data_IF_194204711291
#
_entry.id   IF_194204711291
#
_cell.length_a   1.000
_cell.length_b   1.000
_cell.length_c   1.000
_cell.angle_alpha   90.00
_cell.angle_beta   90.00
_cell.angle_gamma   90.00
#
_symmetry.space_group_name_H-M   'P 1'
#
loop_
_entity.id
_entity.type
_entity.pdbx_description
1 polymer ?
#
# COMPACT_ATOMS: atom_id res chain seq x y z
N UNK A 1 -39.32 -24.05 11.13
CA UNK A 1 -38.27 -23.76 12.46
C UNK A 1 -38.06 -24.63 13.49
N UNK A 2 -37.16 -24.89 13.92
CA UNK A 2 -36.83 -26.46 13.82
C UNK A 2 -36.45 -25.77 16.02
N UNK A 3 -36.58 -26.01 17.43
CA UNK A 3 -36.07 -26.01 18.51
C UNK A 3 -35.65 -27.02 18.98
N UNK A 4 -34.18 -26.38 19.49
CA UNK A 4 -33.55 -27.31 20.32
C UNK A 4 -33.84 -27.02 21.94
N UNK A 5 -33.90 -28.24 22.45
CA UNK A 5 -34.06 -28.19 23.53
C UNK A 5 -33.27 -29.29 24.74
N UNK A 6 -32.22 -28.39 25.86
CA UNK A 6 -31.27 -28.88 26.43
C UNK A 6 -31.61 -28.42 27.76
N UNK A 7 -30.49 -29.74 28.44
CA UNK A 7 -30.22 -28.84 29.98
C UNK A 7 -29.69 -27.48 30.36
N UNK A 8 -30.45 -26.65 31.14
CA UNK A 8 -29.41 -25.39 31.62
C UNK A 8 -28.01 -26.31 32.49
N UNK A 9 -26.87 -25.56 31.98
CA UNK A 9 -25.90 -25.68 32.37
C UNK A 9 -24.69 -24.58 33.12
N UNK A 10 -24.66 -24.92 34.36
CA UNK A 10 -23.95 -23.79 35.06
C UNK A 10 -22.46 -23.45 35.37
N UNK A 11 -21.72 -22.82 34.77
CA UNK A 11 -20.46 -22.29 35.50
C UNK A 11 -20.34 -21.92 36.73
N UNK A 12 -21.31 -22.08 37.74
CA UNK A 12 -21.01 -21.34 38.96
C UNK A 12 -21.48 -22.20 40.16
N UNK A 13 -21.91 -23.47 39.73
CA UNK A 13 -22.00 -24.15 41.18
C UNK A 13 -21.16 -24.53 42.04
N UNK A 14 -20.03 -24.61 41.90
CA UNK A 14 -18.81 -25.17 42.77
C UNK A 14 -17.33 -24.72 42.43
N UNK A 15 -16.12 -24.99 42.67
CA UNK A 15 -15.01 -24.56 42.76
C UNK A 15 -14.34 -25.40 41.36
N UNK A 16 -15.12 -26.37 41.04
CA UNK A 16 -14.62 -27.15 39.80
C UNK A 16 -15.47 -26.66 38.79
N UNK A 17 -16.34 -25.57 38.98
CA UNK A 17 -17.34 -24.62 37.73
C UNK A 17 -16.33 -23.45 37.20
N UNK A 18 -16.65 -23.29 36.00
CA UNK A 18 -16.52 -22.44 35.01
C UNK A 18 -16.79 -22.52 33.50
N UNK A 19 -16.49 -21.11 32.78
CA UNK A 19 -16.65 -21.03 31.93
C UNK A 19 -15.44 -20.62 30.65
N UNK A 20 -15.36 -21.45 29.35
CA UNK A 20 -13.74 -21.16 28.95
C UNK A 20 -13.95 -21.20 27.24
N UNK A 21 -13.60 -20.42 26.47
CA UNK A 21 -13.27 -20.75 24.77
C UNK A 21 -11.64 -21.09 24.72
N UNK A 22 -12.33 -21.94 23.88
CA UNK A 22 -10.65 -22.18 23.28
C UNK A 22 -10.51 -22.12 21.67
N UNK A 23 -10.13 -22.12 21.07
CA UNK A 23 -9.52 -21.05 19.32
C UNK A 23 -8.08 -22.57 19.12
N UNK A 24 -9.11 -23.30 18.45
CA UNK A 24 -8.03 -24.43 17.67
C UNK A 24 -6.77 -24.03 17.52
N UNK A 25 -6.17 -22.75 16.70
CA UNK A 25 -5.34 -22.22 16.15
C UNK A 25 -5.05 -21.14 17.07
N UNK A 26 -3.71 -20.35 17.26
CA UNK A 26 -3.42 -18.91 17.09
C UNK A 26 -4.22 -17.91 16.23
N UNK A 27 -5.34 -17.07 16.33
CA UNK A 27 -5.87 -16.21 15.90
C UNK A 27 -4.99 -15.05 14.98
N UNK A 28 -3.98 -14.63 16.01
CA UNK A 28 -3.19 -13.67 14.99
C UNK A 28 -1.93 -14.09 14.56
N UNK A 29 -1.42 -15.21 14.80
CA UNK A 29 -0.29 -16.32 13.68
C UNK A 29 -0.84 -17.08 12.96
N UNK A 30 -1.66 -17.84 13.45
CA UNK A 30 -2.40 -19.35 12.76
C UNK A 30 -1.67 -20.35 12.90
N UNK A 31 -0.62 -20.15 13.61
CA UNK A 31 0.43 -21.41 14.84
C UNK A 31 -0.62 -23.02 15.01
N UNK A 32 -0.26 -23.87 14.58
CA UNK A 32 -0.82 -24.99 15.19
C UNK A 32 -1.02 -25.19 17.39
N UNK A 33 -1.23 -23.84 17.20
CA UNK A 33 -1.18 -24.00 19.39
C UNK A 33 -2.56 -23.23 19.39
N UNK A 34 -3.05 -24.15 19.99
CA UNK A 34 -4.50 -24.07 20.88
C UNK A 34 -4.35 -22.65 22.03
N UNK A 35 -5.03 -21.75 21.91
CA UNK A 35 -5.17 -20.69 22.75
C UNK A 35 -6.88 -20.13 22.87
N UNK A 36 -6.99 -19.64 23.67
CA UNK A 36 -7.95 -19.16 24.48
C UNK A 36 -7.77 -18.62 25.85
N UNK A 37 -9.38 -18.60 26.71
CA UNK A 37 -9.34 -18.26 27.91
C UNK A 37 -10.61 -19.60 28.72
N UNK A 38 -9.79 -19.40 29.90
CA UNK A 38 -11.08 -20.18 31.18
C UNK A 38 -11.07 -19.22 32.26
N UNK A 39 -12.14 -18.74 33.19
CA UNK A 39 -12.77 -18.43 33.63
C UNK A 39 -13.54 -19.27 34.82
N UNK A 40 -12.87 -19.34 36.40
CA UNK A 40 -13.41 -20.09 37.32
C UNK A 40 -14.93 -19.23 38.02
N UNK A 41 -15.67 -19.97 38.32
CA UNK A 41 -17.33 -19.02 38.64
C UNK A 41 -17.79 -18.52 37.64
N UNK A 42 -17.93 -18.92 36.36
CA UNK A 42 -18.86 -17.76 35.95
C UNK A 42 -19.67 -18.85 34.88
N UNK A 43 -20.38 -18.31 33.98
CA UNK A 43 -21.21 -18.83 33.46
C UNK A 43 -20.79 -18.05 31.91
N UNK A 44 -20.15 -17.30 32.07
CA UNK A 44 -19.59 -16.77 30.42
C UNK A 44 -18.22 -16.20 30.39
N UNK A 45 -17.36 -17.04 29.75
CA UNK A 45 -15.74 -16.67 29.91
C UNK A 45 -15.44 -14.81 29.46
N UNK A 46 -15.08 -14.18 30.02
CA UNK A 46 -14.37 -12.76 30.25
C UNK A 46 -13.86 -12.63 28.87
N UNK A 47 -14.12 -11.79 27.75
CA UNK A 47 -13.83 -11.32 27.04
C UNK A 47 -12.70 -10.57 27.41
N UNK A 48 -11.50 -10.89 27.42
CA UNK A 48 -10.35 -9.84 27.23
C UNK A 48 -9.65 -9.85 25.97
N UNK A 49 -9.37 -8.56 25.62
CA UNK A 49 -8.62 -8.31 23.84
C UNK A 49 -7.04 -9.30 23.89
N UNK A 50 -6.92 -9.82 24.98
CA UNK A 50 -5.83 -10.80 24.29
C UNK A 50 -5.83 -12.10 25.04
N UNK A 51 -5.85 -13.13 24.71
CA UNK A 51 -6.16 -14.47 25.03
C UNK A 51 -4.53 -15.29 25.14
N UNK A 52 -4.48 -14.89 26.97
CA UNK A 52 -3.07 -15.28 27.24
C UNK A 52 -2.82 -16.83 27.06
N UNK A 53 -3.77 -17.53 26.83
CA UNK A 53 -4.01 -19.33 26.86
C UNK A 53 -4.91 -19.77 27.87
N UNK A 54 -4.90 -20.96 27.88
CA UNK A 54 -5.88 -21.48 29.09
C UNK A 54 -4.81 -21.90 29.74
N UNK A 55 -3.79 -21.16 30.38
CA UNK A 55 -3.00 -21.21 31.56
C UNK A 55 -3.90 -21.39 32.93
N UNK A 56 -4.96 -21.46 33.40
CA UNK A 56 -5.57 -21.47 34.21
C UNK A 56 -6.53 -23.05 34.50
N UNK A 57 -6.78 -23.25 33.58
CA UNK A 57 -7.80 -24.48 33.05
C UNK A 57 -6.48 -25.32 33.24
N UNK A 58 -4.85 -25.33 32.39
CA UNK A 58 -4.41 -26.29 32.34
C UNK A 58 -3.69 -26.66 33.80
N UNK A 59 -3.33 -25.98 34.89
CA UNK A 59 -2.92 -25.37 35.84
C UNK A 59 -3.70 -26.21 36.93
N UNK A 60 -5.21 -25.30 36.80
CA UNK A 60 -6.32 -26.12 38.27
C UNK A 60 -7.09 -27.73 37.13
N UNK A 61 -6.73 -27.99 36.33
CA UNK A 61 -7.36 -29.51 36.08
C UNK A 61 -7.26 -29.57 34.03
N UNK A 62 -5.80 -30.14 34.50
CA UNK A 62 -5.32 -30.77 33.18
C UNK A 62 -5.42 -31.61 32.18
N UNK A 63 -6.97 -32.58 32.67
CA UNK A 63 -7.68 -33.40 32.24
C UNK A 63 -8.73 -32.88 31.42
N UNK A 64 -9.32 -31.46 31.83
CA UNK A 64 -10.42 -30.87 31.24
C UNK A 64 -9.45 -29.76 30.01
N UNK A 65 -8.54 -29.51 30.45
CA UNK A 65 -7.62 -28.85 29.56
C UNK A 65 -7.35 -29.54 28.38
N UNK A 66 -7.05 -30.63 28.55
CA UNK A 66 -6.44 -31.82 27.26
C UNK A 66 -7.52 -32.41 26.37
N UNK A 67 -8.83 -32.28 27.46
CA UNK A 67 -10.63 -32.77 26.51
C UNK A 67 -10.85 -31.27 25.89
N UNK A 68 -10.85 -30.08 26.15
CA UNK A 68 -11.96 -29.05 25.56
C UNK A 68 -10.23 -28.66 24.09
N UNK A 69 -9.01 -29.11 24.48
CA UNK A 69 -8.60 -28.55 22.96
C UNK A 69 -7.89 -29.67 22.21
N UNK A 70 -8.08 -31.11 22.64
CA UNK A 70 -8.59 -32.31 21.34
C UNK A 70 -9.62 -32.07 20.65
N UNK A 71 -11.02 -31.56 21.67
CA UNK A 71 -12.30 -31.10 21.31
C UNK A 71 -12.28 -30.50 19.59
N UNK A 72 -11.23 -29.31 20.38
CA UNK A 72 -11.07 -28.40 19.28
C UNK A 72 -10.84 -28.63 17.96
N UNK A 73 -9.60 -29.63 18.38
CA UNK A 73 -8.51 -30.11 16.81
C UNK A 73 -9.53 -31.19 16.18
N UNK A 74 -10.46 -32.04 16.91
CA UNK A 74 -11.40 -32.98 16.22
C UNK A 74 -12.30 -32.08 15.20
N UNK A 75 -13.19 -31.11 15.94
CA UNK A 75 -13.50 -30.22 14.76
C UNK A 75 -13.24 -29.07 14.18
N UNK A 76 -11.83 -28.60 14.03
CA UNK A 76 -11.40 -28.04 13.19
C UNK A 76 -11.38 -29.10 12.26
N UNK A 77 -10.24 -29.92 11.78
CA UNK A 77 -10.23 -31.46 11.44
C UNK A 77 -11.41 -31.86 10.36
N UNK A 78 -12.45 -31.97 11.36
CA UNK A 78 -14.17 -31.93 10.77
C UNK A 78 -14.75 -30.94 9.47
N UNK A 79 -14.28 -29.55 9.78
CA UNK A 79 -14.60 -28.59 9.35
C UNK A 79 -13.47 -27.89 8.47
N UNK A 80 -12.46 -28.75 8.54
CA UNK A 80 -12.05 -28.21 7.50
C UNK A 80 -11.27 -26.70 7.90
N UNK A 81 -11.53 -26.25 9.08
CA UNK A 81 -11.41 -24.67 9.15
C UNK A 81 -11.03 -24.34 10.26
N UNK A 82 -10.59 -23.26 11.20
CA UNK A 82 -10.21 -22.75 12.54
C UNK A 82 -11.40 -22.35 13.05
N UNK A 83 -11.28 -23.43 14.57
CA UNK A 83 -12.64 -23.14 15.32
C UNK A 83 -12.33 -22.40 16.41
N UNK A 84 -13.62 -21.79 16.72
CA UNK A 84 -13.75 -21.24 18.09
C UNK A 84 -14.67 -22.38 18.96
N UNK A 85 -14.46 -22.57 19.72
CA UNK A 85 -14.98 -23.81 20.66
C UNK A 85 -15.69 -22.51 21.84
N UNK A 86 -16.78 -22.97 22.33
CA UNK A 86 -17.00 -22.00 23.79
C UNK A 86 -17.56 -23.70 24.62
N UNK A 87 -17.21 -23.67 25.49
CA UNK A 87 -17.66 -24.76 27.10
C UNK A 87 -17.67 -24.31 28.36
N UNK A 88 -18.38 -25.04 28.75
CA UNK A 88 -18.77 -25.20 30.34
C UNK A 88 -18.07 -26.04 31.62
N UNK A 89 -17.31 -25.86 32.15
CA UNK A 89 -17.02 -26.71 33.18
C UNK A 89 -18.37 -26.92 34.38
N UNK A 90 -18.95 -27.82 34.36
CA UNK A 90 -19.69 -28.26 35.72
C UNK A 90 -19.35 -29.07 36.41
N UNK A 91 -18.97 -28.91 37.72
CA UNK A 91 -18.83 -30.25 38.86
C UNK A 91 -17.83 -30.72 38.13
N UNK A 92 -16.73 -30.58 37.11
CA UNK A 92 -15.47 -31.31 36.68
C UNK A 92 -16.03 -31.48 35.34
N UNK A 93 -17.18 -31.80 34.84
CA UNK A 93 -17.68 -31.89 33.53
C UNK A 93 -17.81 -31.41 32.54
N UNK A 94 -16.70 -31.47 31.27
CA UNK A 94 -17.06 -30.66 30.11
C UNK A 94 -18.22 -30.70 29.52
N UNK A 95 -18.71 -29.33 28.69
CA UNK A 95 -19.75 -29.24 28.25
C UNK A 95 -19.83 -28.57 26.98
N UNK A 96 -19.68 -28.71 26.08
CA UNK A 96 -19.44 -28.04 24.60
C UNK A 96 -20.77 -27.42 24.22
N UNK A 97 -20.87 -25.94 24.32
CA UNK A 97 -22.10 -24.57 24.29
C UNK A 97 -22.01 -24.69 22.43
N UNK A 98 -20.70 -24.50 21.82
CA UNK A 98 -21.01 -23.73 21.06
C UNK A 98 -19.81 -23.90 19.85
N UNK A 99 -19.78 -24.01 18.75
CA UNK A 99 -18.32 -24.30 17.79
C UNK A 99 -18.82 -23.53 16.55
N UNK A 100 -17.85 -22.43 16.29
CA UNK A 100 -18.29 -21.34 15.43
C UNK A 100 -16.67 -21.20 14.59
N UNK A 101 -16.83 -20.73 13.12
CA UNK A 101 -15.50 -20.69 12.80
C UNK A 101 -14.70 -19.72 13.46
N UNK A 102 -13.66 -19.45 13.67
CA UNK A 102 -12.59 -18.36 14.80
C UNK A 102 -12.19 -17.44 13.94
N UNK A 103 -12.06 -16.10 14.28
CA UNK A 103 -11.94 -14.73 13.53
C UNK A 103 -10.47 -14.95 13.90
N UNK A 104 -9.78 -14.29 12.90
CA UNK A 104 -8.50 -14.58 12.54
C UNK A 104 -7.74 -13.16 11.78
N UNK A 105 -6.85 -12.87 11.87
CA UNK A 105 -5.93 -12.13 11.19
C UNK A 105 -5.56 -12.66 9.79
N UNK A 106 -5.39 -11.58 8.90
CA UNK A 106 -5.16 -11.86 7.45
C UNK A 106 -3.96 -13.34 7.82
N UNK A 107 -2.59 -12.85 8.40
CA UNK A 107 -1.77 -13.85 8.22
C UNK A 107 -2.02 -15.34 8.79
N UNK A 108 -3.03 -14.98 9.49
CA UNK A 108 -3.57 -16.50 10.25
C UNK A 108 -4.39 -17.03 9.11
N UNK A 109 -5.40 -16.28 8.61
CA UNK A 109 -5.55 -17.05 7.32
C UNK A 109 -5.50 -17.40 6.54
N UNK A 110 -3.86 -16.48 5.95
CA UNK A 110 -2.74 -17.45 5.01
C UNK A 110 -1.89 -18.65 5.63
N UNK A 111 -1.73 -18.76 6.63
CA UNK A 111 -0.68 -19.43 7.24
C UNK A 111 -1.54 -20.92 7.70
N UNK A 112 -2.77 -20.81 7.91
CA UNK A 112 -4.17 -21.86 7.98
C UNK A 112 -4.61 -22.94 7.01
N UNK A 113 -4.60 -22.08 6.05
CA UNK A 113 -4.94 -22.28 4.77
C UNK A 113 -3.94 -23.32 3.81
N UNK A 114 -2.54 -22.90 4.11
CA UNK A 114 -1.54 -23.31 3.87
C UNK A 114 -1.18 -24.58 4.74
N UNK A 115 -0.97 -24.27 5.58
CA UNK A 115 -0.87 -25.87 6.55
C UNK A 115 -1.83 -26.83 6.72
N UNK A 116 -3.24 -26.34 6.51
CA UNK A 116 -4.23 -27.80 6.28
C UNK A 116 -4.19 -27.94 5.03
N UNK A 117 -3.77 -27.45 3.65
CA UNK A 117 -3.05 -28.52 3.08
C UNK A 117 -2.10 -29.15 3.23
N UNK A 118 -0.80 -28.86 3.81
CA UNK A 118 -0.19 -29.19 4.29
C UNK A 118 -0.36 -30.75 5.15
N UNK A 119 -1.33 -30.75 6.05
CA UNK A 119 -1.93 -31.69 6.58
C UNK A 119 -2.92 -32.45 6.42
N UNK A 120 -3.33 -32.19 4.85
CA UNK A 120 -4.38 -33.20 3.86
C UNK A 120 -5.89 -32.78 4.56
N UNK A 121 -5.97 -31.65 4.92
CA UNK A 121 -7.44 -31.46 5.70
C UNK A 121 -8.17 -30.59 4.69
N UNK A 122 -7.74 -29.80 3.59
CA UNK A 122 -8.18 -29.47 2.40
C UNK A 122 -7.54 -29.91 1.14
N UNK A 123 -8.22 -29.53 -0.14
CA UNK A 123 -7.32 -28.90 -1.32
C UNK A 123 -6.39 -27.42 -1.51
N UNK A 124 -5.76 -27.62 -2.28
CA UNK A 124 -5.23 -26.35 -2.83
C UNK A 124 -6.38 -25.47 -3.32
N UNK A 125 -7.50 -26.01 -3.99
CA UNK A 125 -8.39 -25.29 -4.66
C UNK A 125 -9.50 -24.61 -3.09
N UNK A 126 -9.33 -25.21 -2.57
CA UNK A 126 -10.38 -25.35 -1.36
C UNK A 126 -9.45 -23.95 -0.40
N UNK A 127 -8.25 -24.26 -0.79
CA UNK A 127 -7.28 -23.11 0.47
C UNK A 127 -7.43 -21.65 -0.10
N UNK A 128 -7.66 -21.31 -1.52
CA UNK A 128 -7.80 -20.46 -2.18
C UNK A 128 -9.04 -20.27 -2.27
N UNK A 129 -9.99 -20.91 -2.00
CA UNK A 129 -11.25 -19.96 -1.73
C UNK A 129 -11.52 -19.88 -0.32
N UNK A 130 -10.64 -20.44 0.94
CA UNK A 130 -10.89 -20.00 2.16
C UNK A 130 -10.19 -18.84 2.61
N UNK A 131 -9.65 -17.89 1.61
CA UNK A 131 -8.89 -16.82 1.89
C UNK A 131 -9.57 -16.07 1.26
N UNK A 132 -9.42 -14.48 1.67
CA UNK A 132 -10.55 -13.60 1.36
C UNK A 132 -9.49 -12.66 0.33
N UNK A 133 -9.30 -12.34 -0.56
CA UNK A 133 -8.08 -11.90 -1.50
C UNK A 133 -7.86 -10.30 -0.83
N UNK A 134 -9.20 -9.43 -0.38
CA UNK A 134 -9.19 -8.42 -0.09
C UNK A 134 -8.07 -8.05 0.92
N UNK A 135 -7.69 -9.32 2.03
CA UNK A 135 -7.42 -9.13 3.31
C UNK A 135 -6.01 -8.95 2.53
N UNK A 136 -5.03 -9.89 1.75
CA UNK A 136 -3.81 -10.20 0.97
C UNK A 136 -3.28 -8.91 0.51
N UNK A 137 -4.01 -7.65 0.15
CA UNK A 137 -3.33 -6.30 -0.26
C UNK A 137 -2.62 -5.60 0.87
N UNK A 138 -3.42 -5.79 2.21
CA UNK A 138 -2.61 -5.27 3.64
C UNK A 138 -1.16 -6.11 4.00
N UNK A 139 -0.77 -7.17 3.26
CA UNK A 139 -0.09 -8.19 3.95
C UNK A 139 1.25 -7.67 2.96
N UNK A 140 0.69 -6.97 1.63
CA UNK A 140 1.92 -6.91 1.13
C UNK A 140 2.91 -5.21 0.64
N UNK A 141 2.45 -4.56 1.99
CA UNK A 141 2.92 -3.35 2.25
C UNK A 141 2.93 -3.71 4.05
N UNK A 142 3.80 -2.71 4.33
CA UNK A 142 4.28 -2.33 5.90
C UNK A 142 3.00 -2.15 5.95
N UNK A 143 2.61 -1.76 7.25
CA UNK A 143 1.68 -1.63 8.68
C UNK A 143 1.73 -1.18 9.73
N UNK A 144 0.90 -0.24 10.33
CA UNK A 144 0.86 -0.09 11.64
C UNK A 144 0.91 -1.38 12.85
N UNK A 145 1.86 -1.88 13.19
CA UNK A 145 1.81 -2.90 14.20
C UNK A 145 0.62 -3.17 15.52
N UNK A 146 -0.11 -1.83 15.68
CA UNK A 146 -0.91 -1.84 16.57
C UNK A 146 -1.82 -0.88 16.13
N UNK A 147 -3.35 -1.20 16.44
CA UNK A 147 -3.98 0.21 16.64
C UNK A 147 -3.19 1.72 17.40
N UNK A 148 -3.37 2.60 16.56
CA UNK A 148 -3.08 3.86 17.41
C UNK A 148 -3.65 4.64 18.48
N UNK A 149 -2.86 4.59 19.60
CA UNK A 149 -3.16 5.51 20.15
C UNK A 149 -3.42 6.79 20.46
N UNK A 150 -4.64 7.27 20.08
CA UNK A 150 -5.36 8.23 19.90
C UNK A 150 -6.46 8.40 18.25
N UNK A 151 -6.88 9.51 18.09
CA UNK A 151 -7.73 9.87 16.98
C UNK A 151 -6.78 10.27 15.83
N UNK A 152 -6.98 9.97 14.42
CA UNK A 152 -6.34 10.72 13.30
C UNK A 152 -6.89 11.94 13.54
N UNK A 153 -5.24 12.48 13.15
CA UNK A 153 -5.43 13.95 13.03
C UNK A 153 -5.80 14.74 12.12
N UNK A 154 -6.00 13.75 10.84
CA UNK A 154 -6.34 14.39 9.51
C UNK A 154 -6.83 13.06 8.42
N UNK A 155 -7.65 12.96 8.25
CA UNK A 155 -7.89 11.86 6.98
C UNK A 155 -8.12 12.81 5.67
N UNK A 156 -7.84 11.57 4.50
CA UNK A 156 -7.49 12.11 3.16
C UNK A 156 -8.05 10.85 2.22
N UNK A 157 -7.93 10.91 1.00
CA UNK A 157 -7.72 9.70 -0.36
C UNK A 157 -7.01 8.74 0.38
N UNK A 158 -7.17 7.40 0.56
CA UNK A 158 -6.35 6.44 0.31
C UNK A 158 -5.96 6.14 -0.97
N UNK A 159 -4.42 6.50 -1.42
CA UNK A 159 -4.21 6.33 -2.95
C UNK A 159 -2.89 5.40 -3.42
N UNK A 160 -2.07 5.51 -1.91
CA UNK A 160 -1.28 3.95 -2.35
C UNK A 160 -1.02 3.74 -0.37
N UNK A 161 -1.17 2.15 -0.40
CA UNK A 161 -1.61 1.19 0.39
C UNK A 161 -0.41 1.43 1.10
N UNK A 162 -0.25 1.20 2.51
CA UNK A 162 1.23 0.94 3.42
C UNK A 162 0.95 1.68 4.87
N UNK A 163 1.68 1.87 5.75
CA UNK A 163 1.82 2.59 7.06
C UNK A 163 3.17 2.80 6.39
N UNK A 164 4.09 4.20 7.16
CA UNK A 164 4.97 4.52 7.10
C UNK A 164 4.92 5.83 8.55
N UNK A 165 6.19 5.84 9.12
CA UNK A 165 6.81 7.00 9.58
C UNK A 165 7.73 7.89 9.76
N UNK A 166 8.02 9.52 9.92
CA UNK A 166 8.66 10.18 9.52
C UNK A 166 8.74 11.49 10.31
N UNK A 167 9.50 11.82 10.03
CA UNK A 167 9.50 13.35 9.60
C UNK A 167 9.47 14.15 8.78
N UNK A 168 8.41 15.17 8.93
CA UNK A 168 7.70 16.11 7.58
C UNK A 168 9.12 16.55 6.94
N UNK A 169 8.98 16.64 5.85
CA UNK A 169 9.88 17.27 4.87
C UNK A 169 8.87 18.05 3.70
N UNK A 170 9.49 19.70 3.20
CA UNK A 170 8.87 20.30 2.50
C UNK A 170 8.83 20.71 0.99
N UNK A 171 10.33 19.80 0.78
CA UNK A 171 10.69 20.22 -0.57
C UNK A 171 11.58 18.83 -0.76
N UNK A 172 11.28 19.02 -2.16
CA UNK A 172 11.91 17.12 -2.98
C UNK A 172 13.31 16.85 -2.53
N UNK A 173 14.14 18.05 -2.66
CA UNK A 173 15.11 18.33 -2.45
C UNK A 173 15.51 18.36 -0.95
N UNK A 174 14.93 18.21 -0.31
CA UNK A 174 14.68 17.70 1.24
C UNK A 174 14.62 16.50 1.48
N UNK A 175 13.40 16.03 0.39
CA UNK A 175 13.46 14.35 0.96
C UNK A 175 14.40 13.40 0.10
N UNK A 176 15.27 13.60 -1.13
CA UNK A 176 16.11 13.22 -1.58
C UNK A 176 17.34 13.55 -0.96
N UNK A 177 17.72 14.38 -0.14
CA UNK A 177 18.68 14.49 0.85
C UNK A 177 18.59 13.72 1.91
N UNK A 178 17.32 13.54 2.52
CA UNK A 178 16.92 12.35 3.37
C UNK A 178 17.20 11.03 3.21
N UNK A 179 16.70 10.46 1.85
CA UNK A 179 16.56 9.52 1.65
C UNK A 179 18.44 9.09 0.93
N UNK A 180 19.35 9.74 1.02
CA UNK A 180 20.55 9.61 0.87
C UNK A 180 20.89 8.94 1.82
N UNK A 181 20.95 9.55 3.12
CA UNK A 181 21.79 9.34 4.95
C UNK A 181 20.47 8.03 5.18
N UNK A 182 19.51 7.58 4.05
CA UNK A 182 18.70 6.55 4.89
C UNK A 182 17.87 6.97 6.15
N UNK A 183 17.70 8.19 6.11
CA UNK A 183 16.23 8.67 7.01
C UNK A 183 15.06 8.72 6.31
N UNK A 184 14.28 7.87 7.35
CA UNK A 184 12.35 8.13 7.29
C UNK A 184 11.79 9.55 7.31
N UNK A 185 11.33 10.14 5.78
CA UNK A 185 10.94 11.07 6.35
C UNK A 185 9.70 11.40 5.36
N UNK A 186 8.80 11.68 5.78
CA UNK A 186 7.31 11.73 5.14
C UNK A 186 7.36 13.38 4.33
N UNK A 187 7.33 13.32 3.07
CA UNK A 187 6.95 14.53 2.20
C UNK A 187 5.40 15.04 1.96
N UNK A 188 5.71 16.26 2.22
CA UNK A 188 4.19 17.04 2.43
C UNK A 188 4.58 18.13 1.06
N UNK A 189 3.32 17.58 0.38
CA UNK A 189 3.16 18.75 -1.03
C UNK A 189 2.01 19.47 -1.00
N UNK A 190 2.04 20.18 -1.77
CA UNK A 190 0.53 21.13 -2.44
C UNK A 190 -0.13 19.77 -3.46
N UNK A 191 0.65 19.40 -3.86
CA UNK A 191 0.54 18.39 -5.03
C UNK A 191 1.73 18.17 -5.77
N UNK A 192 1.90 16.82 -6.55
CA UNK A 192 3.13 15.90 -7.27
C UNK A 192 2.96 16.40 -8.80
N UNK A 193 3.83 17.27 -9.00
CA UNK A 193 4.11 17.35 -10.49
C UNK A 193 5.22 16.17 -11.18
N UNK A 194 5.59 16.00 -11.99
CA UNK A 194 6.56 14.72 -12.98
C UNK A 194 7.79 14.93 -12.00
N UNK A 195 8.03 16.86 -12.32
CA UNK A 195 9.59 16.87 -11.72
C UNK A 195 9.91 16.62 -10.42
N UNK A 196 8.87 16.06 -9.78
CA UNK A 196 8.52 15.55 -8.38
C UNK A 196 9.10 14.28 -7.91
N UNK A 197 8.89 13.57 -8.63
CA UNK A 197 8.86 12.07 -8.79
C UNK A 197 10.24 11.09 -7.95
N UNK A 198 11.16 12.16 -7.91
CA UNK A 198 12.61 11.46 -7.40
C UNK A 198 12.34 11.31 -5.49
N UNK A 199 11.88 12.88 -5.21
CA UNK A 199 11.15 12.96 -3.91
C UNK A 199 10.49 11.98 -3.85
N UNK A 200 9.36 11.67 -4.70
CA UNK A 200 8.34 10.51 -4.22
C UNK A 200 9.05 9.29 -3.35
N UNK A 201 9.90 8.94 -4.65
CA UNK A 201 10.72 7.62 -4.30
C UNK A 201 11.54 7.92 -3.66
N UNK A 202 11.92 8.95 -2.85
CA UNK A 202 13.33 8.83 -1.95
C UNK A 202 12.50 9.10 -0.36
N UNK A 203 11.59 9.60 -0.40
CA UNK A 203 10.70 9.42 0.78
C UNK A 203 9.96 7.79 0.96
N UNK A 204 9.96 8.09 2.92
CA UNK A 204 9.12 6.91 3.53
C UNK A 204 7.53 7.25 3.37
N UNK A 205 6.74 8.12 2.76
CA UNK A 205 5.61 8.19 2.58
C UNK A 205 5.05 9.91 2.04
N UNK A 206 3.90 9.99 1.60
CA UNK A 206 4.03 11.19 0.56
C UNK A 206 2.69 11.49 1.60
N UNK A 207 2.03 12.69 1.31
CA UNK A 207 1.05 13.55 1.68
C UNK A 207 0.99 14.86 0.46
N UNK A 208 -0.54 14.78 0.24
CA UNK A 208 -0.49 15.80 -0.71
C UNK A 208 -2.28 16.52 -0.35
N UNK A 209 -2.61 17.74 -0.06
CA UNK A 209 -3.15 18.62 0.32
C UNK A 209 -4.56 19.05 -1.10
N UNK A 210 -3.84 18.31 -2.37
CA UNK A 210 -4.63 18.14 -3.60
C UNK A 210 -4.50 16.98 -4.35
N UNK A 211 -5.51 16.75 -4.96
CA UNK A 211 -5.31 15.26 -5.41
C UNK A 211 -6.48 14.06 -4.94
N UNK A 212 -6.44 13.16 -5.92
CA UNK A 212 -7.38 12.05 -5.66
C UNK A 212 -6.66 10.56 -6.55
N UNK A 213 -7.08 9.83 -6.04
CA UNK A 213 -7.02 8.31 -6.63
C UNK A 213 -5.83 8.03 -7.86
N UNK A 214 -6.68 9.53 -9.05
CA UNK A 214 -6.20 9.32 -10.65
C UNK A 214 -5.27 10.23 -10.85
N UNK A 215 -4.67 10.91 -9.24
CA UNK A 215 -4.11 12.55 -9.64
C UNK A 215 -2.87 11.71 -9.98
N UNK A 216 -1.86 12.50 -10.48
CA UNK A 216 0.10 12.51 -10.30
C UNK A 216 0.71 11.87 -9.28
N UNK A 217 0.50 12.53 -8.32
CA UNK A 217 0.82 11.95 -6.65
C UNK A 217 0.65 10.40 -6.52
N UNK A 218 -0.67 10.30 -6.98
CA UNK A 218 -1.28 8.50 -6.48
C UNK A 218 -0.92 7.92 -7.98
N UNK A 219 -0.42 8.42 -8.96
CA UNK A 219 0.34 6.82 -10.01
C UNK A 219 1.88 7.13 -9.07
N UNK A 220 2.38 8.38 -9.25
CA UNK A 220 3.41 8.37 -8.53
C UNK A 220 3.80 7.34 -7.61
N UNK A 221 3.22 7.42 -6.11
CA UNK A 221 3.53 6.83 -5.07
C UNK A 221 3.05 5.05 -5.08
N UNK A 222 2.09 4.92 -6.06
CA UNK A 222 1.98 3.60 -6.75
C UNK A 222 2.83 2.76 -7.27
N UNK A 223 3.58 3.65 -8.07
CA UNK A 223 4.52 2.98 -9.19
C UNK A 223 6.11 2.85 -8.47
N UNK A 224 6.21 3.70 -7.28
CA UNK A 224 7.05 3.63 -6.05
C UNK A 224 6.82 2.80 -5.29
N UNK A 225 5.87 2.31 -4.95
CA UNK A 225 5.26 1.73 -3.80
C UNK A 225 5.60 2.66 -2.19
N UNK A 226 5.31 3.67 -2.58
CA UNK A 226 5.36 4.82 -1.10
C UNK A 226 4.00 4.54 -0.87
N UNK A 227 3.76 4.40 0.30
CA UNK A 227 2.67 4.60 1.16
C UNK A 227 2.12 6.33 1.00
N UNK A 228 0.88 6.54 0.71
CA UNK A 228 0.49 7.81 -0.11
C UNK A 228 -1.18 8.21 0.76
N UNK A 229 -1.17 9.60 0.88
CA UNK A 229 -2.80 9.96 1.51
C UNK A 229 -2.60 11.29 0.72
N UNK A 230 -4.01 11.67 -0.33
CA UNK A 230 -3.83 12.99 -1.33
C UNK A 230 -5.09 13.40 -0.91
N UNK A 231 -5.48 14.54 -0.81
CA UNK A 231 -6.25 15.42 -1.17
C UNK A 231 -7.01 15.62 0.77
N UNK A 232 -5.94 16.34 1.23
CA UNK A 232 -5.89 16.27 2.67
C UNK A 232 -6.75 17.97 2.90
N UNK A 233 -8.05 17.93 3.31
CA UNK A 233 -8.81 19.13 3.34
C UNK A 233 -8.00 20.49 3.72
N UNK A 234 -7.65 20.29 4.83
CA UNK A 234 -7.66 20.82 6.31
C UNK A 234 -5.73 21.04 6.05
N UNK A 235 -4.95 21.42 5.56
CA UNK A 235 -3.61 21.44 5.26
C UNK A 235 -2.87 22.71 5.28
N UNK A 236 -1.94 23.30 5.69
CA UNK A 236 -1.97 24.65 5.57
C UNK A 236 -0.15 24.59 5.41
N UNK A 237 0.58 24.86 4.19
CA UNK A 237 2.04 24.55 4.41
C UNK A 237 2.17 25.95 4.27
N UNK A 238 3.30 26.07 5.04
CA UNK A 238 4.37 27.48 5.69
C UNK A 238 5.58 26.98 5.35
N UNK A 239 6.11 28.44 5.81
CA UNK A 239 7.93 27.74 5.78
C UNK A 239 8.62 27.16 6.99
N UNK A 240 8.91 26.02 6.60
CA UNK A 240 9.57 24.86 7.62
C UNK A 240 8.25 24.47 8.61
N UNK A 241 7.18 24.66 8.17
CA UNK A 241 5.95 23.62 9.23
C UNK A 241 4.71 23.23 8.34
N UNK A 242 3.95 22.42 8.77
CA UNK A 242 2.35 22.02 8.40
C UNK A 242 1.60 21.88 9.37
N UNK A 243 0.70 22.82 9.44
CA UNK A 243 -0.63 22.63 10.01
C UNK A 243 -1.90 21.70 9.07
N UNK A 244 -1.75 20.10 10.14
CA UNK A 244 -2.59 19.92 9.42
C UNK A 244 -4.05 19.58 10.65
N UNK A 245 -5.39 19.92 10.73
CA UNK A 245 -6.30 20.19 11.08
C UNK A 245 -6.27 20.88 12.42
N UNK A 246 -6.11 20.72 13.04
CA UNK A 246 -5.93 21.32 14.12
C UNK A 246 -4.30 21.36 15.02
N UNK A 247 -3.62 20.60 15.01
CA UNK A 247 -2.11 20.36 14.85
C UNK A 247 -0.82 20.43 14.03
N UNK A 248 -0.24 21.41 14.36
CA UNK A 248 0.99 21.89 13.91
C UNK A 248 1.92 21.04 13.87
N UNK A 249 2.79 20.63 12.94
CA UNK A 249 4.29 19.74 12.61
C UNK A 249 5.05 20.71 11.87
N UNK A 250 6.43 20.29 12.83
CA UNK A 250 7.44 20.97 12.06
C UNK A 250 8.52 19.98 11.56
N UNK A 251 9.74 20.16 11.04
CA UNK A 251 10.72 19.36 10.78
C UNK A 251 11.25 18.64 11.38
N UNK A 252 11.12 18.92 12.91
CA UNK A 252 11.40 17.60 14.35
C UNK A 252 10.66 17.02 14.87
N UNK A 253 9.54 17.52 14.43
CA UNK A 253 7.86 16.65 15.26
C UNK A 253 8.37 15.12 13.92
N UNK A 254 7.60 13.86 14.37
CA UNK A 254 7.17 12.94 14.01
C UNK A 254 5.53 12.58 13.47
N UNK A 255 5.48 12.36 11.91
CA UNK A 255 4.04 11.95 11.60
C UNK A 255 3.99 10.41 10.90
N UNK A 256 2.70 9.88 11.62
CA UNK A 256 2.41 8.49 10.99
C UNK A 256 1.55 8.62 10.09
N UNK A 257 1.56 8.32 8.80
CA UNK A 257 0.85 7.73 7.65
C UNK A 257 0.20 6.37 7.56
N UNK A 258 -1.31 6.32 7.51
CA UNK A 258 -1.71 4.85 6.68
C UNK A 258 -2.40 5.14 5.88
N UNK A 259 -1.48 5.14 4.67
CA UNK A 259 -2.15 4.98 3.16
C UNK A 259 -3.14 4.02 2.95
N UNK A 260 -3.51 2.59 3.37
CA UNK A 260 -4.40 1.90 3.27
C UNK A 260 -6.05 2.43 3.67
N UNK A 261 -5.75 2.70 5.28
CA UNK A 261 -6.70 3.58 5.89
C UNK A 261 -7.17 5.30 5.18
N UNK A 262 -6.26 6.00 4.31
CA UNK A 262 -6.46 7.58 4.19
C UNK A 262 -6.03 8.27 5.44
N UNK A 263 -5.17 7.84 6.73
CA UNK A 263 -4.97 8.66 8.13
C UNK A 263 -3.91 8.95 8.01
N UNK A 264 -3.79 10.10 9.00
CA UNK A 264 -2.66 10.95 9.39
C UNK A 264 -2.69 10.49 10.56
N UNK A 265 -1.66 10.25 11.74
CA UNK A 265 -1.45 9.98 13.11
C UNK A 265 -0.59 11.22 12.97
N UNK A 266 -0.35 11.71 15.08
CA UNK A 266 1.04 12.42 15.49
C UNK A 266 1.79 11.80 16.08
N UNK A 267 3.36 11.22 15.76
CA UNK A 267 4.33 11.06 16.70
C UNK A 267 4.20 9.91 15.48
N UNK A 268 5.51 9.47 16.02
CA UNK A 268 6.05 7.67 15.57
C UNK A 268 5.41 6.72 16.30
N UNK A 269 4.63 5.99 15.21
CA UNK A 269 4.41 4.47 15.55
C UNK A 269 5.31 3.43 14.61
N UNK A 270 4.90 2.54 15.25
CA UNK A 270 5.53 0.87 15.41
C UNK A 270 4.82 0.63 13.41
N UNK A 271 5.65 0.72 12.75
CA UNK A 271 5.36 -0.25 11.65
C UNK A 271 5.50 -1.77 12.04
N UNK A 272 4.79 -2.18 11.56
CA UNK A 272 5.30 -3.91 11.02
C UNK A 272 5.38 -3.80 9.95
N UNK A 273 6.50 -4.51 9.57
CA UNK A 273 7.19 -5.03 8.08
C UNK A 273 6.22 -5.60 7.73
N UNK A 274 6.19 -6.47 5.88
CA UNK A 274 5.27 -7.34 5.72
C UNK A 274 5.90 -8.82 6.11
N UNK A 275 5.29 -9.57 6.75
CA UNK A 275 5.64 -10.94 7.34
C UNK A 275 6.01 -11.78 6.40
N UNK A 276 7.39 -12.47 6.53
CA UNK A 276 8.39 -13.56 6.03
C UNK A 276 7.45 -14.05 4.66
N UNK A 277 8.02 -14.05 3.60
CA UNK A 277 6.41 -14.48 2.33
C UNK A 277 6.29 -15.59 1.82
N UNK A 278 6.74 -16.53 2.72
CA UNK A 278 7.02 -17.85 2.56
C UNK A 278 5.41 -18.63 2.36
N UNK A 279 4.18 -18.40 3.07
CA UNK A 279 3.23 -18.95 3.21
C UNK A 279 2.51 -18.07 2.10
N UNK A 280 2.53 -17.04 2.03
CA UNK A 280 2.04 -15.93 0.75
C UNK A 280 2.28 -16.87 -0.23
N UNK A 281 3.58 -16.68 -0.69
CA UNK A 281 4.17 -16.74 -2.19
C UNK A 281 3.47 -18.41 -2.29
N UNK A 282 3.68 -19.06 -1.24
CA UNK A 282 3.03 -20.59 -2.12
C UNK A 282 1.77 -20.77 -2.23
N UNK A 283 0.75 -19.80 -1.47
CA UNK A 283 -0.73 -19.44 -2.05
C UNK A 283 -0.52 -18.98 -3.47
N UNK A 284 0.22 -18.27 -3.55
CA UNK A 284 0.46 -17.41 -4.42
C UNK A 284 0.40 -18.03 -6.02
N UNK A 285 1.80 -19.19 -5.98
CA UNK A 285 2.14 -20.22 -6.02
C UNK A 285 0.87 -20.82 -6.96
N UNK A 286 -0.31 -21.39 -5.89
CA UNK A 286 -1.15 -22.41 -6.17
C UNK A 286 -2.03 -21.59 -7.19
N UNK A 287 -1.97 -20.12 -6.57
CA UNK A 287 -3.07 -19.21 -7.65
C UNK A 287 -2.94 -18.80 -8.85
N UNK A 288 -1.43 -18.80 -9.20
CA UNK A 288 -0.79 -18.95 -10.52
C UNK A 288 -1.18 -20.27 -11.36
N UNK A 289 -0.82 -21.54 -10.62
CA UNK A 289 -1.37 -22.68 -11.59
C UNK A 289 -2.95 -22.49 -12.22
N UNK A 290 -3.94 -22.34 -11.40
CA UNK A 290 -5.51 -22.07 -11.85
C UNK A 290 -5.59 -21.11 -11.73
N UNK A 291 -5.12 -19.34 -12.30
CA UNK A 291 -5.73 -18.58 -13.16
C UNK A 291 -5.86 -18.71 -14.26
N UNK A 292 -6.62 -17.63 -15.22
CA UNK A 292 -6.94 -18.05 -16.31
C UNK A 292 -6.65 -16.29 -17.34
N UNK A 293 -6.39 -15.70 -16.33
CA UNK A 293 -6.14 -13.99 -16.68
C UNK A 293 -5.04 -13.77 -16.63
N UNK A 294 -3.95 -13.30 -17.72
CA UNK A 294 -2.86 -12.57 -17.59
C UNK A 294 -2.58 -11.68 -16.27
N UNK A 295 -1.84 -11.52 -15.44
CA UNK A 295 -1.91 -10.14 -14.64
C UNK A 295 -0.69 -9.18 -15.63
N UNK A 296 -1.39 -7.94 -15.70
CA UNK A 296 -0.22 -7.24 -16.38
C UNK A 296 0.27 -6.49 -15.81
N UNK A 297 1.03 -5.11 -15.61
CA UNK A 297 1.38 -4.20 -14.31
C UNK A 297 2.07 -2.83 -15.62
N UNK A 298 2.36 -2.05 -15.28
CA UNK A 298 1.89 -0.52 -15.82
C UNK A 298 3.72 -0.52 -15.26
N UNK A 299 4.87 -0.36 -16.14
CA UNK A 299 5.71 0.26 -15.87
C UNK A 299 6.44 0.96 -16.86
N UNK A 300 6.92 1.99 -16.60
CA UNK A 300 7.53 2.96 -17.67
C UNK A 300 9.13 3.08 -17.72
N UNK A 301 9.78 2.07 -16.77
CA UNK A 301 11.38 2.12 -16.52
C UNK A 301 11.73 0.55 -16.56
N UNK A 302 13.12 0.28 -16.88
CA UNK A 302 13.89 -0.82 -16.58
C UNK A 302 13.71 -1.45 -15.11
N UNK A 303 14.21 -0.79 -13.64
CA UNK A 303 13.69 -0.71 -12.39
C UNK A 303 12.14 -1.03 -12.20
N UNK A 304 11.28 -0.35 -12.59
CA UNK A 304 9.82 -0.75 -12.70
C UNK A 304 9.60 -1.72 -13.19
N UNK A 305 9.61 -2.58 -14.59
CA UNK A 305 9.53 -3.57 -14.79
C UNK A 305 10.20 -5.18 -14.30
N UNK A 306 11.75 -4.66 -14.02
CA UNK A 306 12.02 -5.46 -13.25
C UNK A 306 11.72 -6.12 -11.90
N UNK A 307 10.85 -4.96 -10.94
CA UNK A 307 10.13 -5.23 -9.83
C UNK A 307 8.67 -5.71 -10.52
N UNK A 308 7.94 -5.41 -11.32
CA UNK A 308 6.50 -6.10 -11.89
C UNK A 308 6.85 -7.56 -12.08
N UNK A 309 7.94 -8.04 -12.96
CA UNK A 309 8.19 -9.36 -13.24
C UNK A 309 8.45 -10.08 -12.26
N UNK A 310 9.56 -9.63 -11.11
CA UNK A 310 10.00 -10.36 -10.02
C UNK A 310 8.47 -10.30 -9.26
N UNK A 311 7.27 -9.67 -9.14
CA UNK A 311 6.09 -9.37 -8.48
C UNK A 311 5.21 -11.11 -9.13
N UNK A 312 5.67 -11.23 -10.46
CA UNK A 312 4.63 -12.52 -11.77
C UNK A 312 4.24 -11.83 -12.15
N UNK A 313 4.60 -10.76 -12.93
CA UNK A 313 3.81 -9.81 -14.02
C UNK A 313 3.71 -10.81 -15.06
N UNK A 314 2.56 -11.55 -15.97
CA UNK A 314 2.98 -11.58 -17.55
C UNK A 314 3.14 -10.97 -18.37
N UNK A 315 3.41 -9.43 -18.31
CA UNK A 315 3.95 -8.54 -19.11
C UNK A 315 3.92 -7.35 -18.74
N UNK A 316 4.11 -6.49 -19.22
CA UNK A 316 3.69 -4.54 -19.16
C UNK A 316 2.62 -4.42 -20.58
N UNK A 317 1.59 -4.04 -19.28
CA UNK A 317 0.17 -3.54 -20.00
C UNK A 317 0.41 -2.08 -20.72
N UNK A 318 0.83 -1.32 -19.71
CA UNK A 318 1.52 0.28 -20.35
C UNK A 318 2.67 0.47 -20.02
N UNK A 319 3.68 0.78 -20.97
CA UNK A 319 4.97 1.39 -20.90
C UNK A 319 4.39 3.00 -21.52
N UNK A 320 4.43 4.16 -20.89
CA UNK A 320 4.49 5.25 -21.33
C UNK A 320 5.40 5.98 -22.01
N UNK A 321 5.44 6.59 -23.03
CA UNK A 321 7.15 6.91 -23.68
C UNK A 321 7.27 8.37 -23.50
N UNK A 322 6.32 9.20 -22.84
CA UNK A 322 6.42 10.32 -22.01
C UNK A 322 7.30 10.54 -21.12
N UNK A 323 7.10 9.41 -20.37
CA UNK A 323 7.91 9.63 -18.80
C UNK A 323 9.51 9.37 -19.49
N UNK A 324 9.85 9.32 -20.84
CA UNK A 324 11.56 8.79 -20.62
C UNK A 324 11.88 10.45 -21.05
N UNK A 325 10.85 11.39 -21.34
CA UNK A 325 11.19 12.51 -21.82
C UNK A 325 11.78 13.33 -20.56
N UNK A 326 11.53 13.15 -19.24
CA UNK A 326 11.71 13.94 -17.78
C UNK A 326 13.15 14.32 -17.79
N UNK A 327 13.38 14.92 -16.81
CA UNK A 327 14.95 15.38 -16.23
C UNK A 327 15.55 16.33 -17.17
N UNK A 328 16.69 16.04 -17.16
CA UNK A 328 17.58 16.38 -18.58
C UNK A 328 17.16 16.76 -20.01
N UNK A 329 16.77 15.40 -20.25
CA UNK A 329 15.97 15.31 -21.34
C UNK A 329 14.71 15.89 -22.27
N UNK A 330 14.37 16.81 -21.18
CA UNK A 330 12.92 17.61 -21.42
C UNK A 330 13.82 18.79 -22.22
N UNK A 331 15.11 19.36 -22.21
CA UNK A 331 15.41 20.45 -22.84
C UNK A 331 15.56 20.19 -24.19
N UNK A 332 15.93 18.56 -24.78
CA UNK A 332 15.89 18.45 -25.74
C UNK A 332 14.38 18.54 -26.40
N UNK A 333 13.76 17.86 -25.91
CA UNK A 333 12.33 18.05 -26.79
C UNK A 333 11.83 18.96 -26.96
N UNK A 334 12.44 20.54 -26.21
CA UNK A 334 11.84 21.58 -25.91
C UNK A 334 12.44 22.49 -27.33
N UNK A 335 13.91 21.88 -27.01
CA UNK A 335 14.85 22.24 -28.21
C UNK A 335 13.63 21.52 -29.83
N UNK A 336 12.89 20.79 -29.96
CA UNK A 336 12.70 20.08 -31.02
C UNK A 336 11.72 21.09 -31.22
N UNK A 337 10.45 20.96 -29.98
CA UNK A 337 8.98 22.33 -29.99
C UNK A 337 9.37 23.89 -31.09
N UNK A 338 10.35 24.33 -30.26
CA UNK A 338 10.74 25.82 -30.10
C UNK A 338 11.84 26.30 -31.48
N UNK A 339 12.48 25.41 -31.90
CA UNK A 339 13.89 25.18 -32.74
C UNK A 339 13.05 25.99 -34.31
N UNK A 340 13.39 27.30 -34.51
CA UNK A 340 12.71 27.14 -36.08
C UNK A 340 13.70 26.82 -37.25
N UNK A 341 14.94 26.27 -37.05
CA UNK A 341 15.80 25.92 -37.84
C UNK A 341 15.84 24.52 -37.85
N UNK A 342 15.53 24.11 -39.42
CA UNK A 342 15.24 22.54 -39.63
C UNK A 342 16.23 22.05 -39.51
N UNK A 343 17.72 22.07 -39.27
CA UNK A 343 18.73 21.67 -38.63
C UNK A 343 18.96 21.31 -37.28
N UNK A 344 19.05 22.06 -36.96
CA UNK A 344 19.23 21.88 -34.97
C UNK A 344 17.72 20.78 -34.76
N UNK A 345 16.54 21.38 -35.55
CA UNK A 345 15.58 20.28 -35.34
C UNK A 345 16.09 18.99 -35.33
N UNK A 346 16.69 18.51 -36.45
CA UNK A 346 16.87 17.52 -36.67
C UNK A 346 17.98 16.60 -35.86
N UNK A 347 18.88 17.87 -35.59
CA UNK A 347 19.79 17.13 -34.49
C UNK A 347 19.56 16.79 -33.26
N UNK A 348 18.46 17.47 -32.67
CA UNK A 348 17.83 17.31 -31.80
C UNK A 348 16.59 16.08 -31.51
N UNK A 349 15.99 15.67 -32.98
CA UNK A 349 15.61 14.37 -32.98
C UNK A 349 16.12 13.14 -33.15
N UNK A 350 17.38 13.53 -33.35
CA UNK A 350 18.66 12.33 -33.27
C UNK A 350 19.24 12.08 -31.91
N UNK A 351 19.01 13.02 -31.63
CA UNK A 351 19.83 12.68 -29.92
C UNK A 351 18.52 12.18 -29.23
N UNK A 352 17.35 12.60 -29.38
CA UNK A 352 16.15 11.76 -28.73
C UNK A 352 15.98 10.56 -28.73
N UNK A 353 16.27 10.12 -30.02
CA UNK A 353 16.12 8.82 -30.39
C UNK A 353 17.27 8.33 -30.12
N UNK A 354 18.30 8.63 -29.90
CA UNK A 354 19.10 7.51 -29.08
C UNK A 354 19.33 7.38 -27.28
N UNK A 355 18.42 8.50 -26.91
CA UNK A 355 18.32 8.54 -25.43
C UNK A 355 17.23 7.21 -25.70
N UNK A 356 16.07 7.24 -26.24
CA UNK A 356 14.70 6.44 -26.18
C UNK A 356 15.53 5.19 -26.31
N UNK A 357 16.22 4.56 -27.38
CA UNK A 357 16.68 3.60 -27.64
C UNK A 357 17.10 2.66 -26.89
N UNK A 358 17.90 3.39 -26.26
CA UNK A 358 18.72 2.92 -24.22
C UNK A 358 17.48 2.64 -24.14
N UNK A 359 16.71 3.45 -23.14
CA UNK A 359 15.36 3.17 -22.33
C UNK A 359 14.96 1.93 -22.87
N UNK A 360 14.36 1.88 -24.27
CA UNK A 360 13.79 0.52 -24.34
C UNK A 360 14.56 -0.33 -24.34
N UNK A 361 15.81 -0.27 -24.96
CA UNK A 361 16.72 -1.96 -24.53
C UNK A 361 16.67 -2.08 -23.43
N UNK A 362 17.05 -1.57 -22.03
CA UNK A 362 16.71 -1.68 -20.98
C UNK A 362 15.39 -2.22 -20.21
N UNK A 363 14.47 -1.64 -20.72
CA UNK A 363 12.99 -2.09 -20.60
C UNK A 363 12.55 -3.50 -21.12
N UNK A 364 12.95 -3.72 -22.23
CA UNK A 364 13.15 -4.97 -22.84
C UNK A 364 13.88 -5.66 -22.09
N UNK A 365 14.95 -5.87 -22.01
CA UNK A 365 16.07 -6.56 -21.53
C UNK A 365 15.25 -7.27 -20.31
N UNK A 366 14.95 -6.05 -19.75
CA UNK A 366 14.26 -6.58 -18.12
C UNK A 366 13.18 -7.27 -18.27
N UNK A 367 12.03 -7.41 -19.53
CA UNK A 367 11.02 -7.95 -19.84
C UNK A 367 11.40 -9.40 -20.74
N UNK A 368 12.04 -9.65 -20.91
CA UNK A 368 13.31 -10.13 -21.96
C UNK A 368 12.39 -11.82 -21.69
N UNK A 369 11.14 -12.15 -23.03
CA UNK A 369 10.57 -13.45 -23.23
C UNK A 369 8.91 -13.00 -22.81
N UNK A 370 8.78 -11.90 -22.23
CA UNK A 370 7.76 -11.44 -21.96
C UNK A 370 6.99 -10.21 -22.91
N UNK A 371 5.39 -10.22 -23.25
CA UNK A 371 5.43 -9.25 -23.82
C UNK A 371 4.97 -7.07 -23.42
N UNK A 372 5.50 -6.73 -24.27
CA UNK A 372 5.48 -5.14 -23.29
C UNK A 372 4.88 -4.38 -24.74
N UNK A 373 3.32 -3.87 -23.57
CA UNK A 373 2.86 -2.31 -24.59
C UNK A 373 3.39 -1.01 -24.30
N UNK A 374 3.49 -0.51 -25.45
CA UNK A 374 4.60 0.71 -24.85
C UNK A 374 2.79 1.41 -25.58
N UNK A 375 2.87 2.51 -25.11
CA UNK A 375 1.92 3.50 -25.46
C UNK A 375 2.47 4.99 -25.97
N UNK A 376 2.35 5.44 -27.26
CA UNK A 376 3.42 5.96 -27.76
C UNK A 376 3.03 7.50 -27.62
N UNK A 377 3.43 8.57 -27.62
CA UNK A 377 3.50 9.93 -27.02
C UNK A 377 2.04 10.43 -27.26
N UNK A 378 0.97 10.48 -26.08
CA UNK A 378 0.10 10.60 -25.98
C UNK A 378 0.02 12.41 -25.09
N UNK A 379 0.44 12.95 -24.46
CA UNK A 379 0.35 14.20 -23.86
C UNK A 379 0.46 15.22 -25.02
N UNK A 380 -0.36 16.06 -24.26
CA UNK A 380 -0.76 17.45 -25.65
C UNK A 380 0.62 18.43 -25.52
N UNK A 381 1.45 18.82 -26.75
CA UNK A 381 3.10 19.13 -26.50
C UNK A 381 2.88 20.10 -25.61
N UNK A 382 2.21 21.16 -25.32
CA UNK A 382 2.32 22.44 -24.18
C UNK A 382 2.77 21.30 -22.58
N UNK A 383 2.61 20.46 -22.33
CA UNK A 383 2.82 19.72 -21.13
C UNK A 383 4.83 19.79 -20.99
N UNK A 384 5.01 20.00 -22.56
CA UNK A 384 6.52 19.62 -22.20
C UNK A 384 7.09 21.46 -22.53
N UNK A 385 6.82 22.54 -21.99
CA UNK A 385 7.13 23.42 -22.48
C UNK A 385 7.00 24.02 -20.73
N UNK A 386 7.72 25.01 -20.52
CA UNK A 386 7.53 26.29 -19.40
C UNK A 386 6.46 26.58 -18.90
N UNK A 387 6.34 26.55 -17.92
CA UNK A 387 4.89 27.37 -17.44
C UNK A 387 5.02 29.17 -17.95
N UNK A 388 3.63 29.35 -18.61
CA UNK A 388 3.46 30.48 -19.12
C UNK A 388 3.57 31.36 -18.13
N UNK A 389 3.25 31.27 -16.90
CA UNK A 389 3.19 31.97 -15.55
C UNK A 389 5.04 32.42 -14.75
N UNK A 390 5.29 31.71 -14.73
CA UNK A 390 6.80 31.13 -14.65
C UNK A 390 7.57 32.17 -15.92
N UNK A 391 7.51 32.17 -17.42
CA UNK A 391 7.86 33.01 -18.35
C UNK A 391 7.55 34.26 -17.88
N UNK A 392 6.07 34.53 -17.54
CA UNK A 392 5.52 35.79 -17.48
C UNK A 392 6.89 36.47 -16.50
N UNK A 393 6.61 36.29 -15.38
CA UNK A 393 7.27 36.43 -13.90
C UNK A 393 8.58 36.96 -14.08
N UNK A 394 9.41 35.85 -15.32
CA UNK A 394 10.90 35.96 -15.79
C UNK A 394 11.10 37.25 -16.53
N UNK A 395 9.65 37.48 -17.58
CA UNK A 395 10.03 38.85 -17.98
C UNK A 395 9.42 39.66 -17.35
N UNK A 396 8.97 39.90 -15.98
CA UNK A 396 8.71 40.91 -15.63
C UNK A 396 9.96 41.73 -14.33
N UNK A 397 10.81 40.38 -13.92
CA UNK A 397 11.81 40.32 -13.32
C UNK A 397 13.06 41.08 -14.08
N UNK A 398 13.40 40.58 -15.68
CA UNK A 398 14.45 41.08 -16.03
C UNK A 398 14.10 42.70 -16.43
N UNK A 399 12.86 42.64 -17.03
CA UNK A 399 12.41 44.21 -17.19
C UNK A 399 12.34 44.85 -15.73
N UNK A 400 12.31 44.43 -14.82
CA UNK A 400 12.24 45.82 -13.30
C UNK A 400 14.29 45.73 -13.44
N UNK A 401 14.99 44.89 -14.08
CA UNK A 401 16.20 45.14 -13.86
C UNK A 401 17.06 45.27 -14.92
N UNK A 402 16.35 45.92 -15.69
CA UNK A 402 16.63 46.48 -17.21
C UNK A 402 17.52 45.41 -18.49
N UNK A 403 17.32 44.27 -18.03
CA UNK A 403 18.23 43.39 -18.72
C UNK A 403 17.06 42.98 -20.15
N UNK A 404 17.36 42.30 -21.13
CA UNK A 404 16.79 42.00 -22.13
C UNK A 404 15.93 41.24 -21.88
N UNK A 405 14.86 40.77 -22.50
CA UNK A 405 13.67 39.67 -22.72
C UNK A 405 13.17 39.69 -23.60
N UNK A 406 13.73 39.88 -25.13
CA UNK A 406 12.94 39.59 -26.54
C UNK A 406 13.25 37.86 -26.50
N UNK A 407 14.05 36.70 -26.19
CA UNK A 407 14.27 35.84 -26.10
C UNK A 407 12.61 35.22 -25.03
N UNK A 408 12.75 35.76 -24.42
CA UNK A 408 11.52 35.24 -23.15
C UNK A 408 9.82 35.45 -24.06
N UNK A 409 10.02 36.84 -24.58
CA UNK A 409 8.69 37.44 -25.13
C UNK A 409 8.58 35.93 -26.43
N UNK A 410 9.40 35.85 -26.96
CA UNK A 410 9.44 34.43 -28.24
C UNK A 410 9.11 33.58 -27.75
N UNK A 411 9.47 33.36 -26.66
CA UNK A 411 9.34 31.99 -25.68
C UNK A 411 7.33 31.94 -25.35
N UNK A 412 7.51 32.85 -25.07
CA UNK A 412 5.61 33.10 -24.12
C UNK A 412 4.75 33.09 -25.54
N UNK A 413 5.51 33.94 -26.35
CA UNK A 413 4.17 33.64 -27.56
C UNK A 413 4.49 32.34 -28.33
N UNK A 414 5.21 31.51 -27.90
CA UNK A 414 5.96 30.02 -28.50
C UNK A 414 4.88 29.25 -27.69
N UNK A 415 4.58 29.15 -26.75
CA UNK A 415 3.86 28.86 -25.73
C UNK A 415 2.30 29.24 -26.05
N UNK A 416 2.23 30.48 -25.81
CA UNK A 416 0.90 30.76 -26.42
C UNK A 416 -0.19 30.29 -27.47
N UNK A 417 1.46 29.80 -28.47
CA UNK A 417 0.87 28.79 -30.07
C UNK A 417 0.02 27.83 -29.96
N UNK A 418 1.15 26.80 -28.71
CA UNK A 418 1.03 25.53 -28.38
C UNK A 418 -0.02 25.39 -27.68
N UNK A 419 -0.47 26.29 -26.86
CA UNK A 419 -1.13 26.23 -25.80
C UNK A 419 -3.10 25.70 -25.84
N UNK A 420 -3.98 25.15 -25.52
CA UNK A 420 -4.96 24.54 -25.67
C UNK A 420 -6.11 24.90 -24.91
N UNK A 421 -7.38 25.38 -25.56
CA UNK A 421 -8.41 25.89 -24.60
C UNK A 421 -8.66 24.62 -24.24
N UNK A 422 -8.89 23.38 -24.64
CA UNK A 422 -9.07 21.99 -24.00
C UNK A 422 -7.92 21.24 -24.76
N UNK A 423 -7.23 20.55 -23.53
CA UNK A 423 -6.19 19.42 -24.00
C UNK A 423 -6.90 18.13 -24.88
N UNK A 424 -7.74 18.09 -24.49
CA UNK A 424 -8.20 16.30 -24.91
C UNK A 424 -9.02 16.87 -26.41
N UNK A 425 -8.86 18.08 -27.44
CA UNK A 425 -9.14 18.28 -28.96
C UNK A 425 -7.87 18.54 -29.64
N UNK A 426 -6.46 18.63 -28.75
CA UNK A 426 -5.57 19.19 -29.01
C UNK A 426 -4.65 18.50 -29.71
N UNK A 427 -3.68 19.42 -30.55
CA UNK A 427 -2.50 18.17 -31.18
C UNK A 427 -1.73 17.52 -30.12
N UNK A 428 -1.57 16.05 -30.27
CA UNK A 428 -0.61 15.18 -29.39
C UNK A 428 0.46 14.84 -30.00
N UNK A 429 1.53 14.81 -29.35
CA UNK A 429 2.37 14.07 -30.38
C UNK A 429 2.40 13.30 -31.43
N UNK A 430 1.33 12.14 -31.17
CA UNK A 430 1.55 11.31 -32.39
C UNK A 430 -0.17 11.32 -33.83
N UNK A 431 -0.62 12.73 -33.08
CA UNK A 431 -1.30 12.99 -34.24
C UNK A 431 -0.90 14.29 -35.27
#
# INVERSE_FOLDING_TARGET
MGVVIHPMIFGVVDDDSGAGVVISRDPAAGSGVATGVYSPRTNRPESRAAYPGLADLRDTAPEAHDLVVAAASRMERSRADMVRLEFIREKGRIWLIEARPADRSPEAAVRVAVDMVGEGLMTRDQALLAVDPECLAGMLHPRLASTPLGEPVASGSATSPGAASGRPVFSVEDAIAAGEREEDVILVLREVLPRDLDGVVSAAGLITSHGGQTSHAAVAARAAGTPAITGIADVVLSAGSIRIGAVTFTGYDSITIDGGAGQVYAGSHEIAQPPAASYLDQLLEWADEVRRLGVWANADTARAATMARTAGADGIGLARSEYMFHGERLAVVRRILLSEDGHDRAEALEELENLQVGDFEELLEAMDGTPVVVRLLDPPVHEFLPSRLDVELQITERRRDGLPVEDLEQLDDAIEQWSEVNPMLGLRGVR
#
